data_IF_691801835208
#
_entry.id   IF_691801835208
#
_cell.length_a   1.000
_cell.length_b   1.000
_cell.length_c   1.000
_cell.angle_alpha   90.00
_cell.angle_beta   90.00
_cell.angle_gamma   90.00
#
_symmetry.space_group_name_H-M   'P 1'
#
loop_
_entity.id
_entity.type
_entity.pdbx_description
1 polymer ?
#
# COMPACT_ATOMS: atom_id res chain seq x y z
N UNK A 1 27.49 3.45 27.52
CA UNK A 1 26.99 3.95 26.96
C UNK A 1 26.04 2.90 26.25
N UNK A 2 24.48 3.23 27.49
CA UNK A 2 23.50 2.06 27.21
C UNK A 2 22.82 2.16 26.08
N UNK A 3 22.26 1.10 25.67
CA UNK A 3 21.35 0.94 24.50
C UNK A 3 20.17 1.07 24.56
N UNK A 4 19.66 1.83 25.51
CA UNK A 4 18.27 2.38 26.14
C UNK A 4 17.85 3.98 25.26
N UNK A 5 19.09 4.63 24.78
CA UNK A 5 18.62 5.95 24.20
C UNK A 5 18.87 5.87 22.84
N UNK A 6 19.44 4.67 22.00
CA UNK A 6 19.54 5.13 20.71
C UNK A 6 17.87 4.98 20.23
N UNK A 7 16.65 4.07 20.89
CA UNK A 7 15.40 3.58 20.78
C UNK A 7 15.02 4.96 19.99
N UNK A 8 15.13 5.95 21.41
CA UNK A 8 14.45 7.17 21.03
C UNK A 8 14.35 8.54 20.62
N UNK A 9 16.08 8.15 19.72
CA UNK A 9 16.13 9.03 18.94
C UNK A 9 15.78 8.90 17.25
N UNK A 10 15.88 7.73 16.75
CA UNK A 10 14.99 7.07 15.89
C UNK A 10 13.98 7.20 15.61
N UNK A 11 12.85 7.54 16.50
CA UNK A 11 11.24 7.50 16.82
C UNK A 11 10.67 9.23 15.95
N UNK A 12 11.87 9.91 15.32
CA UNK A 12 12.20 11.35 14.74
C UNK A 12 12.45 11.42 13.45
N UNK A 13 12.34 10.06 13.07
CA UNK A 13 12.50 9.91 11.05
C UNK A 13 11.03 9.19 11.13
N UNK A 14 9.74 9.93 10.83
CA UNK A 14 8.66 9.48 10.49
C UNK A 14 8.69 7.77 9.87
N UNK A 15 9.00 7.27 9.82
CA UNK A 15 9.54 5.90 9.38
C UNK A 15 8.90 5.03 9.88
N UNK A 16 8.27 3.91 9.51
CA UNK A 16 7.18 3.22 10.30
C UNK A 16 8.67 1.87 10.89
N UNK A 17 8.51 0.97 11.41
CA UNK A 17 8.71 -0.25 11.64
C UNK A 17 9.30 -1.44 9.88
N UNK A 18 8.25 -0.75 9.45
CA UNK A 18 8.50 -1.50 7.85
C UNK A 18 9.61 -1.11 7.03
N UNK A 19 9.94 0.26 7.58
CA UNK A 19 10.21 1.38 6.20
C UNK A 19 10.13 2.32 5.66
N UNK A 20 8.52 2.48 6.07
CA UNK A 20 7.35 3.27 5.13
C UNK A 20 7.38 4.56 5.97
N UNK A 21 7.65 5.50 4.74
CA UNK A 21 7.59 7.33 5.46
C UNK A 21 6.12 7.20 6.03
N UNK A 22 6.09 8.76 6.14
CA UNK A 22 4.80 9.10 6.18
C UNK A 22 3.37 9.81 5.01
N UNK A 23 4.14 9.92 4.09
CA UNK A 23 3.60 9.90 2.68
C UNK A 23 3.11 8.46 2.30
N UNK A 24 3.28 7.25 2.29
CA UNK A 24 3.57 6.56 2.14
C UNK A 24 2.49 5.88 2.65
N UNK A 25 1.99 6.28 4.14
CA UNK A 25 1.16 5.49 5.36
C UNK A 25 0.11 6.02 4.53
N UNK A 26 0.24 7.46 4.35
CA UNK A 26 -1.24 8.36 4.45
C UNK A 26 -1.51 7.80 2.42
N UNK A 27 -0.78 7.07 1.46
CA UNK A 27 -1.35 6.99 0.39
C UNK A 27 -1.95 5.44 0.49
N UNK A 28 -1.86 4.93 1.57
CA UNK A 28 -2.32 3.61 1.98
C UNK A 28 -3.56 3.64 2.84
N UNK A 29 -3.40 4.57 3.68
CA UNK A 29 -4.57 4.97 4.54
C UNK A 29 -5.86 5.55 3.50
N UNK A 30 -5.35 6.60 2.76
CA UNK A 30 -5.98 7.32 1.63
C UNK A 30 -7.04 6.10 0.65
N UNK A 31 -6.21 4.59 0.45
CA UNK A 31 -6.87 3.69 -0.42
C UNK A 31 -7.73 3.03 0.34
N UNK A 32 -7.05 2.56 1.41
CA UNK A 32 -8.09 1.57 2.51
C UNK A 32 -9.51 2.57 2.80
N UNK A 33 -9.56 3.75 3.62
CA UNK A 33 -10.72 4.40 4.15
C UNK A 33 -11.37 5.34 2.97
N UNK A 34 -10.65 5.25 2.23
CA UNK A 34 -11.49 6.51 0.89
C UNK A 34 -12.32 5.48 -0.12
N UNK A 35 -11.25 4.53 -0.27
CA UNK A 35 -11.69 3.76 -1.63
C UNK A 35 -12.48 2.37 -0.97
N UNK A 36 -12.13 1.79 0.05
CA UNK A 36 -12.59 0.27 0.75
C UNK A 36 -11.36 -0.37 0.29
N UNK A 37 -9.98 -0.69 -0.09
CA UNK A 37 -8.87 -0.80 -1.01
C UNK A 37 -9.40 -1.06 -2.52
N UNK A 38 -10.39 -0.38 -3.32
CA UNK A 38 -10.57 -0.57 -4.24
C UNK A 38 -10.00 -0.04 -5.50
N UNK A 39 -10.22 0.20 -6.76
CA UNK A 39 -9.33 0.68 -7.79
C UNK A 39 -9.16 1.82 -7.84
N UNK A 40 -8.53 2.51 -7.51
CA UNK A 40 -8.56 3.85 -7.81
C UNK A 40 -7.34 4.69 -8.60
N UNK A 41 -7.76 5.54 -9.33
CA UNK A 41 -7.19 6.40 -10.23
C UNK A 41 -5.43 7.47 -10.04
N UNK A 42 -4.09 7.18 -10.49
CA UNK A 42 -2.97 7.46 -9.50
C UNK A 42 -3.59 9.29 -9.77
N UNK A 43 -4.46 9.89 -10.64
CA UNK A 43 -5.42 11.53 -10.68
C UNK A 43 -5.74 12.13 -9.62
N UNK A 44 -6.38 10.64 -8.72
CA UNK A 44 -7.22 10.84 -7.67
C UNK A 44 -6.58 10.97 -6.53
N UNK A 45 -5.39 10.40 -6.17
CA UNK A 45 -4.28 10.01 -5.49
C UNK A 45 -3.38 11.05 -5.27
N UNK A 46 -3.18 11.52 -6.42
CA UNK A 46 -2.44 13.00 -6.76
C UNK A 46 -2.90 14.31 -6.14
N UNK A 47 -4.43 14.53 -6.71
CA UNK A 47 -4.99 15.19 -5.90
C UNK A 47 -5.91 15.08 -4.33
N UNK A 48 -5.73 14.03 -4.10
CA UNK A 48 -5.91 13.64 -2.01
C UNK A 48 -4.91 13.94 -1.52
N UNK A 49 -3.92 13.60 -2.17
CA UNK A 49 -2.24 13.75 -1.11
C UNK A 49 -1.50 14.96 -1.96
N UNK A 50 -2.02 15.88 -2.63
CA UNK A 50 -1.57 17.30 -2.86
C UNK A 50 -0.03 16.95 -3.50
N UNK A 51 0.14 15.67 -4.02
CA UNK A 51 1.12 15.41 -4.74
C UNK A 51 1.23 14.99 -6.24
N UNK A 52 2.14 15.15 -7.21
CA UNK A 52 2.57 14.79 -8.61
C UNK A 52 2.21 13.50 -8.82
N UNK A 53 1.72 12.75 -9.87
CA UNK A 53 0.90 11.35 -10.05
C UNK A 53 2.84 10.82 -10.63
N UNK A 54 3.53 11.72 -11.16
CA UNK A 54 4.52 11.07 -11.80
C UNK A 54 5.94 10.69 -10.64
N UNK A 55 5.73 11.47 -9.35
CA UNK A 55 6.45 11.43 -8.16
C UNK A 55 5.89 9.88 -7.86
N UNK A 56 3.89 9.96 -7.65
CA UNK A 56 3.56 8.45 -7.09
C UNK A 56 4.16 7.61 -7.92
N UNK A 57 3.91 7.57 -9.15
CA UNK A 57 4.39 6.32 -10.20
C UNK A 57 5.97 6.34 -9.97
N UNK A 58 7.07 7.00 -9.94
CA UNK A 58 7.83 6.98 -10.17
C UNK A 58 9.26 6.51 -9.25
N UNK A 59 8.47 6.98 -7.67
CA UNK A 59 8.86 6.78 -6.56
C UNK A 59 8.35 5.93 -5.51
N UNK A 60 6.99 6.29 -5.24
CA UNK A 60 6.60 5.53 -4.26
C UNK A 60 5.68 4.07 -5.10
N UNK A 61 5.28 4.33 -5.68
CA UNK A 61 4.57 3.39 -6.28
C UNK A 61 5.63 1.96 -6.50
N UNK A 62 6.83 1.87 -7.14
CA UNK A 62 7.99 1.05 -7.13
C UNK A 62 8.15 0.27 -5.07
N UNK A 63 8.64 1.00 -4.67
CA UNK A 63 8.24 0.73 -3.31
C UNK A 63 6.92 0.22 -2.49
N UNK A 64 5.68 0.42 -2.79
CA UNK A 64 4.79 -0.72 -2.40
C UNK A 64 4.51 -1.18 -2.85
N UNK A 65 4.41 -1.38 -4.16
CA UNK A 65 4.86 -2.35 -5.32
C UNK A 65 5.95 -3.82 -4.79
N UNK A 66 6.88 -3.46 -4.76
CA UNK A 66 8.09 -4.30 -4.20
C UNK A 66 7.33 -4.65 -2.61
N UNK A 67 7.69 -4.32 -1.53
CA UNK A 67 7.08 -4.75 -0.31
C UNK A 67 5.45 -5.33 -0.59
N UNK A 68 4.45 -5.52 -1.30
CA UNK A 68 3.36 -6.06 -2.13
C UNK A 68 2.27 -5.49 -0.81
N UNK A 69 2.37 -4.22 -0.75
CA UNK A 69 1.03 -3.53 0.61
C UNK A 69 0.63 -3.00 -0.99
N UNK A 70 0.47 -2.51 -2.33
CA UNK A 70 -0.30 -2.14 -3.52
C UNK A 70 -0.14 -3.07 -4.61
N UNK A 71 -0.95 -3.15 -5.08
CA UNK A 71 -1.53 -3.55 -6.60
C UNK A 71 -1.32 -2.84 -7.35
N UNK A 72 -1.17 -2.64 -8.84
CA UNK A 72 -1.48 -2.32 -10.03
C UNK A 72 -2.43 -3.34 -10.46
N UNK A 73 -3.46 -2.93 -11.05
CA UNK A 73 -4.30 -3.23 -12.15
C UNK A 73 -4.66 -2.26 -13.01
N UNK A 74 -5.44 -2.99 -13.86
CA UNK A 74 -6.09 -2.39 -15.24
C UNK A 74 -7.21 -0.99 -15.00
N UNK A 75 -7.70 -1.38 -13.54
CA UNK A 75 -8.36 -0.81 -13.29
C UNK A 75 -8.20 0.77 -12.44
N UNK A 76 -7.12 0.13 -11.67
CA UNK A 76 -6.58 1.25 -11.00
C UNK A 76 -5.68 0.58 -10.25
N UNK A 77 -5.75 1.54 -8.93
CA UNK A 77 -4.48 0.89 -7.85
C UNK A 77 -5.52 0.29 -6.71
N UNK A 78 -5.13 -0.92 -6.49
CA UNK A 78 -6.12 -1.39 -5.25
C UNK A 78 -4.55 -1.82 -4.03
N UNK A 79 -5.74 -1.79 -3.07
CA UNK A 79 -4.38 -2.15 -1.60
C UNK A 79 -4.37 -4.12 -1.87
N UNK A 80 -3.37 -3.93 -1.73
CA UNK A 80 -3.29 -5.42 -1.39
C UNK A 80 -3.72 -5.68 -0.41
N UNK A 81 -3.84 -7.79 0.53
CA UNK A 81 -4.16 -7.74 1.48
C UNK A 81 -3.00 -7.83 2.51
N UNK A 82 -1.36 -7.44 2.12
CA UNK A 82 -0.74 -7.32 2.95
C UNK A 82 -0.93 -5.64 3.08
N UNK A 83 -1.16 -4.99 2.71
CA UNK A 83 -1.09 -3.19 2.80
C UNK A 83 -2.30 -3.61 3.94
N UNK A 84 -3.97 -4.02 3.87
CA UNK A 84 -4.63 -4.56 4.70
C UNK A 84 -4.16 -4.88 5.70
N UNK A 85 -3.36 -5.65 6.59
CA UNK A 85 -2.78 -6.33 7.13
C UNK A 85 -1.89 -5.35 8.03
N UNK A 86 -1.28 -4.51 6.82
CA UNK A 86 -0.51 -3.35 7.45
C UNK A 86 -0.63 -2.28 8.13
N UNK A 87 -1.72 -1.88 7.36
CA UNK A 87 -2.61 -0.83 8.26
C UNK A 87 -3.68 -1.25 9.65
N UNK A 88 -3.61 -2.49 9.80
CA UNK A 88 -4.32 -2.97 10.86
C UNK A 88 -6.14 -2.99 10.59
N UNK A 89 -6.31 -2.65 9.46
CA UNK A 89 -7.86 -2.65 8.81
C UNK A 89 -8.63 -3.73 8.63
N UNK A 90 -9.87 -4.18 8.61
CA UNK A 90 -10.08 -4.85 8.50
C UNK A 90 -10.59 -5.17 6.83
N UNK A 91 -10.19 -5.50 5.83
CA UNK A 91 -10.79 -5.27 4.39
C UNK A 91 -12.23 -6.01 4.34
N UNK A 92 -12.84 -5.02 3.45
CA UNK A 92 -14.15 -5.16 3.12
C UNK A 92 -14.28 -6.44 2.47
N UNK A 93 -15.66 -7.38 2.88
CA UNK A 93 -16.07 -8.72 2.05
C UNK A 93 -15.47 -8.60 0.59
N UNK A 94 -15.92 -7.26 0.41
CA UNK A 94 -15.98 -6.93 -1.83
C UNK A 94 -14.72 -6.62 -1.92
N UNK A 95 -13.59 -6.45 -1.40
CA UNK A 95 -12.09 -6.10 -1.56
C UNK A 95 -11.40 -8.08 -1.49
N UNK A 96 -12.02 -8.27 -0.55
CA UNK A 96 -11.23 -9.60 -0.42
C UNK A 96 -12.01 -10.99 -2.07
N UNK A 97 -13.44 -10.43 -2.33
CA UNK A 97 -13.75 -11.02 -3.14
C UNK A 97 -12.97 -10.79 -4.70
N UNK A 98 -12.44 -9.25 -4.60
CA UNK A 98 -11.56 -9.13 -6.26
C UNK A 98 -10.51 -9.71 -6.21
N UNK A 99 -9.66 -9.37 -4.79
CA UNK A 99 -8.08 -10.33 -4.47
C UNK A 99 -8.37 -11.90 -4.60
N UNK A 100 -9.45 -12.57 -4.43
CA UNK A 100 -9.20 -13.66 -4.58
C UNK A 100 -9.18 -14.38 -6.05
N UNK A 101 -10.03 -13.51 -6.98
CA UNK A 101 -10.46 -13.46 -7.72
C UNK A 101 -9.09 -13.35 -9.03
N UNK A 102 -8.58 -12.53 -8.52
CA UNK A 102 -6.88 -12.06 -9.27
C UNK A 102 -5.71 -13.12 -8.78
N UNK A 103 -6.23 -13.90 -7.58
CA UNK A 103 -4.81 -14.73 -7.75
C UNK A 103 -5.24 -16.14 -7.64
N UNK A 104 -6.99 -16.70 -7.71
CA UNK A 104 -7.10 -17.63 -9.12
C UNK A 104 -6.62 -17.81 -9.91
N UNK A 105 -6.44 -17.04 -10.61
CA UNK A 105 -5.76 -16.92 -12.04
C UNK A 105 -4.36 -17.53 -12.21
N UNK A 106 -3.33 -16.81 -11.47
CA UNK A 106 -2.25 -17.12 -11.30
C UNK A 106 -1.72 -18.83 -10.73
N UNK A 107 -2.43 -19.63 -10.03
CA UNK A 107 -2.14 -21.31 -9.60
C UNK A 107 -2.41 -22.08 -10.89
N UNK A 108 -2.95 -21.63 -11.68
CA UNK A 108 -2.88 -22.25 -13.15
C UNK A 108 -2.03 -22.03 -14.23
N UNK A 109 -0.74 -21.30 -13.69
CA UNK A 109 0.62 -22.15 -14.65
C UNK A 109 1.48 -23.00 -14.20
N UNK A 110 1.48 -23.66 -12.86
CA UNK A 110 2.63 -24.63 -12.39
C UNK A 110 2.37 -26.16 -13.06
N UNK A 111 1.45 -26.58 -14.15
CA UNK A 111 1.26 -28.03 -14.57
C UNK A 111 1.53 -27.47 -16.30
N UNK A 112 2.56 -27.84 -16.76
CA UNK A 112 2.78 -28.32 -17.74
C UNK A 112 4.21 -28.92 -17.69
#
# INVERSE_FOLDING_TARGET
>A
VTAEVADTALHRLEVDAAGLDSMDRRYLSCLAESYSGGPVGVETLAAVLSEQRDVLEEVIEPYLMQTGLLMRTPRGRCLSSGGWAYLGITPPASATYQLDLLQADDDNFDSQ
#
